data_IF_203983752583
#
_entry.id   IF_203983752583
#
_cell.length_a   1.000
_cell.length_b   1.000
_cell.length_c   1.000
_cell.angle_alpha   90.00
_cell.angle_beta   90.00
_cell.angle_gamma   90.00
#
_symmetry.space_group_name_H-M   'P 1'
#
loop_
_entity.id
_entity.type
_entity.pdbx_description
1 polymer ?
#
# COMPACT_ATOMS: atom_id res chain seq x y z
N UNK A 1 -13.83 -6.88 -16.46
CA UNK A 1 -12.36 -6.55 -16.55
C UNK A 1 -12.15 -5.66 -15.66
N UNK A 2 -12.58 -4.77 -15.04
CA UNK A 2 -12.38 -3.32 -15.20
C UNK A 2 -10.61 -3.20 -15.08
N UNK A 3 -9.72 -3.25 -15.67
CA UNK A 3 -8.52 -2.54 -14.99
C UNK A 3 -8.53 -1.08 -15.12
N UNK A 4 -8.33 -1.19 -13.29
CA UNK A 4 -7.70 0.17 -12.85
C UNK A 4 -6.34 0.15 -13.34
N UNK A 5 -6.06 1.53 -14.20
CA UNK A 5 -4.95 1.82 -14.69
C UNK A 5 -4.05 2.49 -13.02
N UNK A 6 -2.87 2.26 -12.68
CA UNK A 6 -1.51 3.09 -12.28
C UNK A 6 -1.60 2.85 -10.78
N UNK A 7 -1.49 1.55 -10.50
CA UNK A 7 -1.28 0.85 -8.96
C UNK A 7 -1.33 -0.51 -9.06
N UNK A 8 0.28 -0.60 -8.79
CA UNK A 8 0.80 -1.98 -8.55
C UNK A 8 0.32 -2.59 -7.38
N UNK A 9 0.25 -4.23 -7.50
CA UNK A 9 -0.58 -4.66 -6.50
C UNK A 9 0.91 -4.36 -5.35
N UNK A 10 0.17 -4.42 -3.92
CA UNK A 10 1.22 -4.55 -2.99
C UNK A 10 1.62 -6.10 -2.54
N UNK A 11 1.76 -6.30 -3.20
CA UNK A 11 2.78 -7.92 -3.07
C UNK A 11 4.03 -8.11 -3.50
N UNK A 12 3.94 -6.40 -4.44
CA UNK A 12 5.50 -6.15 -5.07
C UNK A 12 6.11 -4.90 -3.99
N UNK A 13 5.08 -4.85 -3.03
CA UNK A 13 5.29 -3.32 -2.46
C UNK A 13 6.82 -3.22 -1.55
N UNK A 14 7.78 -2.51 -1.49
CA UNK A 14 9.01 -2.37 -0.94
C UNK A 14 8.44 -1.57 0.89
N UNK A 15 8.19 -1.78 1.29
CA UNK A 15 8.08 -0.82 2.48
C UNK A 15 9.35 -0.37 2.99
N UNK A 16 10.47 -0.23 2.57
CA UNK A 16 11.72 0.57 2.78
C UNK A 16 11.76 1.62 1.74
N UNK A 17 10.91 1.64 0.72
CA UNK A 17 11.15 2.51 0.00
C UNK A 17 9.77 4.28 -0.01
N UNK A 18 9.90 5.11 -0.09
CA UNK A 18 8.78 6.19 -0.04
C UNK A 18 8.05 6.10 -1.38
N UNK A 19 6.73 5.70 -0.82
CA UNK A 19 5.40 5.65 -2.04
C UNK A 19 4.68 5.70 -1.68
N UNK A 20 3.60 5.81 -2.15
CA UNK A 20 1.66 6.05 -2.05
C UNK A 20 1.42 4.89 -2.08
N UNK A 21 0.50 4.82 -0.75
CA UNK A 21 -0.86 3.71 -0.83
C UNK A 21 -2.23 4.05 -0.89
N UNK A 22 -2.45 3.01 -1.30
CA UNK A 22 -4.01 3.66 -1.65
C UNK A 22 -4.50 2.73 -0.46
N UNK A 23 -5.59 3.18 0.63
CA UNK A 23 -6.21 2.92 1.58
C UNK A 23 -7.61 3.12 0.89
N UNK A 24 -8.06 1.50 0.84
CA UNK A 24 -9.56 0.90 0.50
C UNK A 24 -10.44 1.50 1.35
N UNK A 25 -10.36 1.54 2.57
CA UNK A 25 -11.29 1.71 4.05
C UNK A 25 -11.77 2.96 3.25
N UNK A 26 -10.77 4.05 3.40
CA UNK A 26 -11.16 5.37 3.55
C UNK A 26 -10.98 6.25 2.29
N UNK A 27 -11.27 5.51 0.63
CA UNK A 27 -10.99 5.65 -0.44
C UNK A 27 -9.55 7.26 -0.66
N UNK A 28 -8.36 6.72 0.07
CA UNK A 28 -7.49 7.86 0.36
C UNK A 28 -6.03 7.46 -0.32
N UNK A 29 -5.18 8.27 -0.90
CA UNK A 29 -3.75 8.28 -0.51
C UNK A 29 -3.22 8.63 0.17
N UNK A 30 -2.01 7.18 1.02
CA UNK A 30 -1.46 7.22 1.94
C UNK A 30 -0.05 7.69 1.72
N UNK A 31 0.67 9.01 2.21
CA UNK A 31 2.03 8.90 1.82
C UNK A 31 2.78 7.48 2.74
N UNK A 32 3.70 6.81 2.05
CA UNK A 32 4.61 6.23 2.89
C UNK A 32 5.91 6.78 2.73
N UNK A 33 6.33 6.87 3.69
CA UNK A 33 7.83 7.25 3.65
C UNK A 33 9.15 6.21 4.40
N UNK A 34 8.34 5.41 4.85
CA UNK A 34 9.48 4.21 5.08
C UNK A 34 9.82 3.91 6.59
N UNK A 35 9.38 5.10 7.40
CA UNK A 35 10.03 4.82 8.79
C UNK A 35 9.05 3.57 9.52
N UNK A 36 7.79 3.24 9.05
CA UNK A 36 7.31 2.38 9.52
C UNK A 36 7.32 0.83 9.01
N UNK A 37 8.16 0.88 8.04
CA UNK A 37 8.84 -0.62 7.07
C UNK A 37 9.08 -1.83 8.37
N UNK A 38 9.45 -1.63 9.26
CA UNK A 38 9.93 -2.66 10.12
C UNK A 38 8.28 -3.37 10.92
N UNK A 39 7.61 -1.97 11.45
CA UNK A 39 6.45 -2.23 11.77
C UNK A 39 5.46 -2.89 10.53
N UNK A 40 4.90 -2.50 9.23
CA UNK A 40 4.39 -2.88 8.74
C UNK A 40 4.66 -4.52 8.16
N UNK A 41 6.14 -4.54 8.46
CA UNK A 41 6.55 -6.13 7.69
C UNK A 41 6.12 -7.22 9.05
N UNK A 42 6.32 -6.59 9.96
CA UNK A 42 5.73 -7.77 11.13
C UNK A 42 4.01 -7.76 11.57
N UNK A 43 3.28 -6.12 11.37
CA UNK A 43 1.89 -6.14 11.61
C UNK A 43 0.63 -6.50 10.32
N UNK A 44 1.69 -6.32 9.34
CA UNK A 44 0.77 -6.01 8.03
C UNK A 44 0.35 -7.63 8.04
N UNK A 45 -1.19 -7.66 7.39
CA UNK A 45 -2.00 -9.12 7.20
C UNK A 45 -2.07 -8.72 5.57
N UNK A 46 -1.67 -9.76 4.52
CA UNK A 46 -2.35 -10.16 3.42
C UNK A 46 -3.52 -10.55 2.87
N UNK A 47 -4.49 -10.49 2.63
CA UNK A 47 -5.77 -10.95 2.52
C UNK A 47 -5.84 -11.09 1.53
N UNK A 48 -6.80 -12.78 1.22
CA UNK A 48 -7.02 -13.58 0.30
C UNK A 48 -7.56 -12.49 -0.98
N UNK A 49 -7.86 -11.35 -0.94
CA UNK A 49 -8.59 -10.31 -2.00
C UNK A 49 -7.60 -9.28 -2.71
N UNK A 50 -6.24 -10.01 -2.09
CA UNK A 50 -5.30 -9.11 -2.75
C UNK A 50 -4.93 -7.58 -1.78
N UNK A 51 -5.19 -7.08 -0.74
CA UNK A 51 -5.45 -6.21 -0.27
C UNK A 51 -4.80 -6.22 0.90
N UNK A 52 -4.05 -5.47 1.77
CA UNK A 52 -2.89 -5.58 3.12
C UNK A 52 -3.67 -5.19 4.02
N UNK A 53 -4.39 -5.65 5.18
CA UNK A 53 -4.14 -4.64 6.33
C UNK A 53 -3.36 -4.80 7.31
N UNK A 54 -3.17 -3.02 7.59
CA UNK A 54 -2.18 -2.82 8.76
C UNK A 54 -2.97 -1.81 9.53
N UNK A 55 -3.14 -2.10 10.81
CA UNK A 55 -3.24 -0.98 11.86
C UNK A 55 -5.04 -0.88 11.69
N UNK A 56 -5.19 0.11 11.28
CA UNK A 56 -6.57 0.21 10.83
C UNK A 56 -6.62 0.51 9.66
N UNK A 57 -5.88 0.57 8.43
CA UNK A 57 -5.51 1.04 7.15
C UNK A 57 -5.93 -0.53 6.30
N UNK A 58 -6.82 -0.18 5.13
CA UNK A 58 -6.53 -1.43 4.21
C UNK A 58 -6.36 -0.97 3.09
N UNK A 59 -4.82 -1.41 2.55
CA UNK A 59 -4.23 -1.20 1.66
C UNK A 59 -4.56 -2.17 -0.12
N UNK A 60 -5.19 -1.67 -1.04
CA UNK A 60 -4.93 -2.33 -2.45
C UNK A 60 -4.23 -2.04 -3.32
N UNK A 61 -3.78 -1.07 -3.16
CA UNK A 61 -2.56 -0.72 -3.85
C UNK A 61 -1.71 0.09 -3.14
N UNK A 62 -0.29 0.22 -4.19
CA UNK A 62 0.69 1.21 -4.21
C UNK A 62 0.92 1.39 -5.38
N UNK A 63 1.86 2.82 -5.23
CA UNK A 63 2.54 3.56 -6.05
C UNK A 63 3.75 4.13 -5.98
N UNK A 64 4.94 4.96 -7.05
CA UNK A 64 5.56 5.43 -6.56
C UNK A 64 5.43 7.28 -6.49
N UNK A 65 6.01 7.23 -5.30
CA UNK A 65 5.56 8.94 -5.34
C UNK A 65 6.56 9.71 -6.68
N UNK A 66 5.72 10.01 -7.61
CA UNK A 66 6.60 11.23 -8.39
C UNK A 66 7.05 12.36 -8.12
N UNK A 67 8.47 12.14 -7.56
CA UNK A 67 9.23 13.17 -7.50
C UNK A 67 9.30 13.70 -8.61
N UNK A 68 8.54 14.94 -8.45
CA UNK A 68 8.93 16.28 -9.24
C UNK A 68 9.84 17.19 -8.72
#
# INVERSE_FOLDING_TARGET
>A
MTEHPTMHPMTGFNPSEPAVLHDRASDQIVTWTGDEADDFRRSSRARDDGTVAWREYVFDGWGNVMGG
#
